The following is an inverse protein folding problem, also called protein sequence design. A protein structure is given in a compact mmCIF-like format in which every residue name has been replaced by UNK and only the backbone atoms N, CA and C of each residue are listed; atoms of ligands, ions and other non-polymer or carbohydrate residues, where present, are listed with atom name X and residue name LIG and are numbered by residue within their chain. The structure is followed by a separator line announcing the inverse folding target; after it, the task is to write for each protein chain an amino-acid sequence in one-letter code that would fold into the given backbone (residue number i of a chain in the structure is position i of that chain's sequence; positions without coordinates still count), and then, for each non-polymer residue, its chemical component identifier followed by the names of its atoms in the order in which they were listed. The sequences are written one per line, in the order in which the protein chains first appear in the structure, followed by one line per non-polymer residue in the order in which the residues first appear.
data_IF_602710839410
#
_entry.id   IF_602710839410
#
_cell.length_a   1.000
_cell.length_b   1.000
_cell.length_c   1.000
_cell.angle_alpha   90.00
_cell.angle_beta   90.00
_cell.angle_gamma   90.00
#
_symmetry.space_group_name_H-M   'P 1'
#
loop_
_entity.id
_entity.type
_entity.pdbx_description
1 polymer ?
#
# COMPACT_ATOMS: atom_id res chain seq x y z
N UNK A 1 34.78 9.79 2.21
CA UNK A 1 33.02 10.02 1.80
C UNK A 1 32.60 8.70 2.52
N UNK A 2 31.61 8.66 3.34
CA UNK A 2 31.06 7.04 3.50
C UNK A 2 29.95 6.71 2.57
N UNK A 3 30.00 6.02 1.85
CA UNK A 3 28.72 5.03 1.39
C UNK A 3 27.68 5.06 1.95
N UNK A 4 26.26 5.84 1.49
CA UNK A 4 25.58 5.86 2.46
C UNK A 4 24.90 4.44 2.12
N UNK A 5 25.10 3.30 3.09
CA UNK A 5 24.62 1.81 3.08
C UNK A 5 23.18 2.12 2.49
N UNK A 6 22.95 1.32 1.35
CA UNK A 6 21.63 1.12 0.98
C UNK A 6 20.53 0.92 2.04
N UNK A 7 19.20 1.83 2.33
CA UNK A 7 18.70 1.45 3.57
C UNK A 7 17.22 0.50 3.19
N UNK A 8 17.75 0.10 1.98
CA UNK A 8 17.09 -1.43 1.09
C UNK A 8 17.50 -2.94 0.98
N UNK A 9 16.86 -3.67 0.96
CA UNK A 9 16.84 -5.52 0.72
C UNK A 9 16.39 -5.57 -0.60
N UNK A 10 17.05 -6.20 -1.40
CA UNK A 10 16.17 -6.96 -2.33
C UNK A 10 15.95 -8.70 -2.49
N UNK A 11 14.96 -8.33 -2.48
CA UNK A 11 14.25 -10.03 -2.69
C UNK A 11 13.81 -10.38 -3.61
N UNK A 12 14.33 -11.79 -4.41
CA UNK A 12 14.17 -12.44 -5.49
C UNK A 12 12.63 -12.82 -5.56
N UNK A 13 11.96 -12.33 -6.54
CA UNK A 13 10.37 -12.98 -6.79
C UNK A 13 10.34 -14.19 -7.69
N UNK A 14 11.06 -15.27 -6.84
CA UNK A 14 10.68 -16.68 -8.07
C UNK A 14 9.98 -17.39 -8.28
N UNK A 15 8.60 -16.61 -8.57
CA UNK A 15 7.64 -16.97 -9.13
C UNK A 15 7.01 -15.94 -10.08
N UNK A 16 7.64 -14.92 -10.52
CA UNK A 16 7.51 -13.86 -11.33
C UNK A 16 7.39 -14.26 -12.57
N UNK A 17 8.37 -15.41 -13.00
CA UNK A 17 8.27 -15.73 -14.76
C UNK A 17 7.03 -17.20 -14.91
N UNK A 18 6.39 -17.22 -14.05
CA UNK A 18 5.37 -18.15 -13.82
C UNK A 18 3.70 -17.21 -13.30
N UNK A 19 3.82 -15.85 -13.20
CA UNK A 19 2.94 -14.90 -13.09
C UNK A 19 2.68 -14.71 -14.16
N UNK A 20 0.80 -14.59 -14.53
CA UNK A 20 0.16 -14.54 -15.87
C UNK A 20 -0.75 -12.71 -15.64
N UNK A 21 -0.73 -12.35 -16.59
CA UNK A 21 -1.22 -10.88 -16.70
C UNK A 21 -2.89 -11.39 -15.86
N UNK A 22 -3.41 -10.06 -14.92
CA UNK A 22 -4.25 -10.27 -14.43
C UNK A 22 -4.47 -10.92 -12.86
N UNK A 23 -3.36 -11.96 -12.69
CA UNK A 23 -2.91 -12.64 -11.58
C UNK A 23 -2.05 -12.24 -10.98
N UNK A 24 -2.08 -11.91 -9.00
CA UNK A 24 -1.24 -12.10 -8.22
C UNK A 24 -1.22 -12.99 -7.37
N UNK A 25 0.25 -12.54 -6.58
CA UNK A 25 0.84 -13.73 -5.10
C UNK A 25 1.30 -13.07 -4.28
N UNK A 26 1.44 -13.62 -2.79
CA UNK A 26 1.88 -12.47 -1.79
C UNK A 26 3.46 -13.29 -1.95
N UNK A 27 4.36 -12.42 -1.82
CA UNK A 27 5.35 -12.90 -1.22
C UNK A 27 5.90 -12.39 -0.19
N UNK A 28 6.76 -13.32 0.80
CA UNK A 28 7.24 -12.88 1.84
C UNK A 28 8.24 -12.23 1.97
N UNK A 29 8.90 -11.28 2.76
CA UNK A 29 10.02 -10.35 3.00
C UNK A 29 10.91 -10.20 3.99
N UNK A 30 10.24 -11.01 5.36
CA UNK A 30 10.27 -10.96 6.25
C UNK A 30 9.63 -12.05 7.44
N UNK A 31 10.44 -12.24 8.70
CA UNK A 31 9.86 -13.26 9.50
C UNK A 31 8.64 -13.62 10.21
N UNK A 32 8.05 -11.98 9.98
CA UNK A 32 6.49 -11.76 10.48
C UNK A 32 5.45 -12.10 9.70
N UNK A 33 4.21 -12.24 10.15
CA UNK A 33 3.53 -12.27 9.42
C UNK A 33 3.21 -11.18 8.78
N UNK A 34 2.76 -9.88 9.39
CA UNK A 34 2.53 -9.12 8.14
C UNK A 34 3.82 -8.39 7.49
N UNK A 35 4.89 -9.23 7.28
CA UNK A 35 6.15 -8.63 6.40
C UNK A 35 6.12 -9.43 5.13
N UNK A 36 4.84 -8.94 4.46
CA UNK A 36 4.33 -9.78 2.83
C UNK A 36 4.09 -8.52 1.94
N UNK A 37 4.86 -8.38 0.76
CA UNK A 37 4.29 -7.99 -0.50
C UNK A 37 3.68 -8.86 -1.37
N UNK A 38 2.59 -7.73 -2.20
CA UNK A 38 1.58 -8.15 -3.11
C UNK A 38 2.23 -8.15 -4.59
N UNK A 39 2.43 -8.81 -4.89
CA UNK A 39 3.40 -8.86 -6.74
C UNK A 39 1.94 -9.67 -7.77
N UNK A 40 1.85 -8.17 -7.98
CA UNK A 40 0.79 -8.79 -9.55
C UNK A 40 1.15 -7.90 -11.06
N UNK A 41 0.45 -9.42 -11.63
CA UNK A 41 1.34 -8.60 -12.88
C UNK A 41 -0.20 -8.19 -14.05
N UNK A 42 0.32 -7.07 -14.55
CA UNK A 42 -0.88 -6.19 -15.27
C UNK A 42 0.06 -5.85 -16.84
N UNK A 43 -0.60 -5.87 -17.92
CA UNK A 43 0.13 -5.64 -19.87
C UNK A 43 1.25 -5.95 -19.35
N UNK A 44 2.03 -7.01 -19.17
CA UNK A 44 3.61 -8.01 -19.15
C UNK A 44 4.09 -7.20 -18.21
N UNK A 45 3.88 -6.42 -17.31
CA UNK A 45 4.40 -5.63 -15.87
C UNK A 45 4.80 -6.26 -14.81
N UNK A 46 5.42 -6.41 -13.96
CA UNK A 46 5.38 -6.98 -12.15
C UNK A 46 5.15 -5.32 -11.56
N UNK A 47 4.04 -5.18 -10.67
CA UNK A 47 4.10 -4.45 -9.57
C UNK A 47 3.97 -4.86 -8.11
N UNK A 48 4.56 -4.09 -7.41
CA UNK A 48 4.44 -4.67 -5.84
C UNK A 48 3.98 -3.55 -4.60
N UNK A 49 2.75 -4.15 -4.17
CA UNK A 49 2.25 -3.32 -3.29
C UNK A 49 2.07 -3.87 -2.14
N UNK A 50 1.72 -2.89 -0.82
CA UNK A 50 1.39 -3.74 0.61
C UNK A 50 0.35 -5.17 0.59
N UNK A 51 0.07 -6.33 0.90
CA UNK A 51 -0.48 -7.24 1.32
C UNK A 51 -2.20 -7.36 1.75
N UNK A 52 -2.05 -6.15 2.30
CA UNK A 52 -3.23 -6.17 3.11
C UNK A 52 -4.21 -5.10 2.98
N UNK A 53 -5.25 -5.06 3.00
CA UNK A 53 -6.35 -4.23 2.76
C UNK A 53 -6.00 -3.39 3.99
N UNK A 54 -6.19 -1.66 4.00
CA UNK A 54 -6.39 -0.86 4.98
C UNK A 54 -7.33 -0.63 5.42
N UNK A 55 -8.52 -1.06 5.00
CA UNK A 55 -9.81 -1.20 5.58
C UNK A 55 -9.96 -1.69 6.91
N UNK A 56 -9.71 -3.41 6.95
CA UNK A 56 -9.32 -4.18 8.06
C UNK A 56 -8.70 -5.25 8.56
N UNK A 57 -7.61 -4.82 7.51
CA UNK A 57 -6.02 -5.72 6.70
C UNK A 57 -6.42 -7.35 6.81
N UNK A 58 -7.27 -7.28 5.90
CA UNK A 58 -7.68 -8.45 5.01
C UNK A 58 -6.28 -8.80 3.83
N UNK A 59 -6.25 -10.30 3.98
CA UNK A 59 -5.19 -10.43 2.80
C UNK A 59 -5.80 -9.94 1.46
N UNK A 60 -4.99 -9.45 0.65
CA UNK A 60 -5.45 -8.86 -0.76
C UNK A 60 -5.30 -10.10 -1.75
N UNK A 61 -4.83 -10.90 -1.62
CA UNK A 61 -4.40 -11.95 -2.31
C UNK A 61 -5.30 -13.10 -2.51
N UNK A 62 -6.28 -12.86 -1.90
CA UNK A 62 -7.67 -13.63 -2.02
C UNK A 62 -8.76 -12.71 -3.03
N UNK A 63 -8.42 -11.67 -3.17
CA UNK A 63 -9.50 -10.94 -3.68
C UNK A 63 -9.12 -10.45 -5.60
N UNK A 64 -9.49 -9.68 -6.40
CA UNK A 64 -9.56 -9.98 -7.55
C UNK A 64 -8.72 -8.69 -8.24
N UNK A 65 -7.94 -8.94 -9.13
CA UNK A 65 -7.34 -7.99 -9.71
C UNK A 65 -7.88 -7.76 -11.18
N UNK A 66 -8.61 -6.32 -11.45
CA UNK A 66 -9.31 -6.00 -12.39
C UNK A 66 -8.30 -4.56 -12.97
N UNK A 67 -7.98 -4.61 -14.24
CA UNK A 67 -7.28 -4.04 -14.57
C UNK A 67 -6.00 -3.45 -13.94
N UNK A 68 -5.79 -2.20 -13.28
CA UNK A 68 -4.27 -1.85 -12.89
C UNK A 68 -5.33 -1.62 -11.17
N UNK A 69 -6.46 -2.38 -10.75
CA UNK A 69 -7.02 -2.65 -9.77
C UNK A 69 -7.21 -3.64 -8.77
N UNK A 70 -6.45 -4.00 -7.81
CA UNK A 70 -6.29 -4.86 -6.32
C UNK A 70 -7.76 -4.98 -6.00
N UNK A 71 -8.32 -5.44 -5.45
CA UNK A 71 -9.91 -5.38 -4.92
C UNK A 71 -10.25 -6.07 -4.07
N UNK A 72 -10.67 -5.23 -2.75
CA UNK A 72 -10.59 -6.71 -1.47
C UNK A 72 -11.44 -7.71 -1.57
N UNK A 73 -11.56 -8.95 -1.13
CA UNK A 73 -12.09 -9.68 -0.87
C UNK A 73 -13.53 -9.64 -0.10
N UNK A 74 -13.36 -8.61 0.67
CA UNK A 74 -14.28 -8.66 2.05
C UNK A 74 -15.23 -7.40 1.73
N UNK A 75 -14.89 -6.36 1.20
CA UNK A 75 -15.45 -5.18 1.23
C UNK A 75 -15.63 -4.38 -0.50
N UNK A 76 -15.02 -4.76 -1.24
CA UNK A 76 -14.37 -4.34 -2.69
C UNK A 76 -13.84 -2.29 -2.65
N UNK A 77 -12.81 -2.90 -1.52
CA UNK A 77 -11.85 -1.68 -1.10
C UNK A 77 -10.93 -2.12 -2.22
N UNK A 78 -10.89 -0.46 -3.47
CA UNK A 78 -9.84 -0.75 -4.56
C UNK A 78 -8.41 -0.09 -4.42
N UNK A 79 -7.39 -0.43 -4.57
CA UNK A 79 -6.39 0.01 -4.56
C UNK A 79 -5.61 0.54 -5.58
N UNK A 80 -5.45 0.84 -6.30
CA UNK A 80 -4.45 1.12 -7.69
C UNK A 80 -3.11 0.35 -7.08
N UNK A 81 -2.57 -0.61 -8.71
CA UNK A 81 -1.62 -1.58 -7.53
C UNK A 81 -0.29 -0.89 -8.83
N UNK A 82 -0.39 0.55 -9.28
CA UNK A 82 0.58 1.00 -9.81
C UNK A 82 0.64 1.99 -8.58
N UNK A 83 -0.03 3.22 -8.40
CA UNK A 83 0.14 4.06 -7.37
C UNK A 83 0.49 3.51 -5.88
N UNK A 84 -0.51 2.78 -5.46
CA UNK A 84 -1.06 2.38 -4.32
C UNK A 84 -2.24 3.38 -3.67
N UNK A 85 -2.36 4.38 -4.39
CA UNK A 85 -3.66 4.63 -3.84
C UNK A 85 -5.19 4.17 -4.30
N UNK A 86 -6.08 4.81 -3.03
CA UNK A 86 -7.45 4.34 -3.00
C UNK A 86 -8.11 4.98 -4.39
N UNK A 87 -8.71 3.45 -4.97
CA UNK A 87 -9.80 4.38 -6.37
C UNK A 87 -11.09 3.90 -5.91
N UNK A 88 -11.43 2.86 -4.93
CA UNK A 88 -12.86 2.20 -4.11
C UNK A 88 -12.95 2.31 -2.65
N UNK A 89 -13.76 3.13 -2.15
CA UNK A 89 -13.97 2.88 -0.88
C UNK A 89 -14.18 1.48 -0.85
N UNK A 90 -14.10 0.87 0.97
CA UNK A 90 -13.57 1.77 1.71
C UNK A 90 -12.59 2.01 2.68
N UNK A 91 -11.33 1.77 1.47
CA UNK A 91 -10.14 1.73 2.22
C UNK A 91 -9.91 2.93 2.94
N UNK A 92 -9.27 3.49 3.97
CA UNK A 92 -9.15 4.51 4.95
C UNK A 92 -7.54 4.94 4.15
N UNK A 93 -6.57 4.13 3.96
CA UNK A 93 -5.21 4.67 3.43
C UNK A 93 -5.25 3.87 2.27
N UNK A 94 -4.41 4.43 1.12
CA UNK A 94 -3.49 3.64 0.19
C UNK A 94 -2.71 2.54 0.30
N UNK A 95 -2.40 1.48 -0.34
CA UNK A 95 -1.41 0.59 -0.09
C UNK A 95 0.12 1.19 -0.26
N UNK A 96 1.34 0.85 0.51
CA UNK A 96 2.90 1.22 -0.17
C UNK A 96 3.18 0.43 -1.24
N UNK A 97 3.84 1.26 -2.13
CA UNK A 97 4.48 0.79 -3.21
C UNK A 97 5.79 0.30 -3.16
N UNK A 98 6.29 -0.45 -3.92
CA UNK A 98 7.91 -1.11 -3.38
C UNK A 98 8.14 -1.13 -5.10
N UNK A 99 9.59 -0.95 -5.49
CA UNK A 99 10.29 -0.66 -6.40
C UNK A 99 10.72 -2.75 -7.17
N UNK A 100 10.05 -2.68 -8.78
CA UNK A 100 10.82 -3.73 -9.21
C UNK A 100 11.97 -3.67 -9.60
N UNK A 101 12.85 -4.72 -9.66
CA UNK A 101 13.76 -4.55 -10.58
C UNK A 101 14.73 -5.49 -11.39
N UNK A 102 15.15 -5.69 -12.23
CA UNK A 102 15.28 -6.87 -13.31
C UNK A 102 16.69 -7.08 -13.49
N UNK A 103 17.54 -8.24 -12.94
CA UNK A 103 18.69 -8.64 -12.66
C UNK A 103 19.34 -9.89 -13.65
N UNK A 104 19.66 -10.02 -14.85
CA UNK A 104 20.06 -11.31 -15.16
C UNK A 104 19.21 -11.77 -15.71
N UNK A 105 17.42 -11.47 -15.83
CA UNK A 105 16.77 -12.15 -16.07
C UNK A 105 15.79 -12.98 -14.80
N UNK A 106 16.04 -12.32 -13.40
CA UNK A 106 15.27 -12.70 -12.06
C UNK A 106 15.19 -11.11 -12.00
N UNK A 107 13.78 -11.14 -11.14
CA UNK A 107 13.29 -10.02 -10.92
C UNK A 107 13.35 -9.96 -9.10
N UNK A 108 13.42 -8.66 -8.39
CA UNK A 108 13.72 -8.75 -6.88
C UNK A 108 12.75 -7.21 -6.83
N UNK A 109 12.01 -7.89 -5.87
CA UNK A 109 11.32 -6.59 -4.91
C UNK A 109 12.40 -5.63 -4.49
N UNK A 110 12.32 -4.54 -3.79
CA UNK A 110 13.08 -3.62 -3.07
C UNK A 110 12.40 -3.06 -2.14
N UNK A 111 12.49 -3.58 -0.72
CA UNK A 111 12.37 -3.38 0.00
C UNK A 111 13.30 -2.62 1.51
N UNK A 112 12.59 -2.00 2.53
CA UNK A 112 13.02 -1.54 3.46
C UNK A 112 13.87 -2.59 4.32
N UNK A 113 15.01 -2.30 4.54
CA UNK A 113 15.66 -3.30 5.73
C UNK A 113 15.17 -3.50 7.61
N UNK A 114 14.36 -2.57 7.57
CA UNK A 114 14.06 -2.19 8.64
C UNK A 114 12.46 -2.70 8.98
N UNK A 115 11.91 -3.54 7.92
CA UNK A 115 11.05 -4.27 7.85
C UNK A 115 9.84 -3.33 6.78
N UNK A 116 8.55 -3.72 6.59
CA UNK A 116 7.46 -2.80 5.85
C UNK A 116 7.12 -1.91 6.27
N UNK A 117 6.77 -0.74 6.19
CA UNK A 117 5.98 0.45 6.73
C UNK A 117 4.98 -0.36 6.41
N UNK A 118 3.92 0.18 8.01
CA UNK A 118 3.02 0.28 8.84
C UNK A 118 2.59 1.39 8.27
N UNK A 119 1.72 1.39 7.28
CA UNK A 119 0.92 2.83 6.55
C UNK A 119 0.00 3.30 8.12
N UNK A 120 0.20 4.63 8.39
CA UNK A 120 -0.17 5.30 8.98
C UNK A 120 -1.22 6.67 8.09
N UNK A 121 -2.57 6.87 8.38
CA UNK A 121 -3.12 7.89 7.84
C UNK A 121 -2.54 9.36 7.74
N UNK A 122 -2.34 10.05 6.80
CA UNK A 122 -1.61 10.89 6.52
C UNK A 122 -2.82 11.74 7.03
N UNK A 123 -2.80 12.95 7.56
CA UNK A 123 -3.54 13.74 7.44
C UNK A 123 -4.30 14.88 6.55
N UNK A 124 -5.31 14.74 5.91
CA UNK A 124 -5.53 15.17 4.68
C UNK A 124 -5.18 16.84 4.64
N UNK A 125 -5.30 17.47 6.33
CA UNK A 125 -5.24 18.91 6.34
C UNK A 125 -4.24 19.06 7.18
N UNK A 126 -2.90 19.95 7.29
CA UNK A 126 -2.08 20.22 7.99
C UNK A 126 -2.67 21.81 9.23
N UNK A 127 -2.46 21.38 10.38
CA UNK A 127 -3.21 22.68 10.88
C UNK A 127 -2.09 23.94 10.82
N UNK A 128 -2.64 24.86 10.19
CA UNK A 128 -2.35 26.36 10.37
C UNK A 128 -2.24 27.01 11.87
N UNK A 129 -0.55 27.12 12.37
CA UNK A 129 -0.33 27.79 13.76
C UNK A 129 -0.51 29.26 13.70
N UNK A 130 -0.88 29.69 12.68
CA UNK A 130 -1.34 31.06 12.39
C UNK A 130 -2.67 31.44 12.24
N UNK A 131 -3.91 30.56 11.89
CA UNK A 131 -5.08 30.10 12.61
C UNK A 131 -5.40 30.14 14.19
N UNK A 132 -5.79 31.71 14.94
CA UNK A 132 -5.98 31.56 15.86
C UNK A 132 -7.84 31.10 16.18
N UNK A 133 -8.63 31.23 15.44
CA UNK A 133 -9.75 30.33 15.34
C UNK A 133 -10.10 29.31 16.43
N UNK A 134 -11.33 29.37 16.97
CA UNK A 134 -11.26 27.59 17.70
C UNK A 134 -13.08 27.53 17.19
N UNK A 135 -13.23 26.13 16.90
CA UNK A 135 -13.98 25.97 16.55
C UNK A 135 -14.81 24.77 16.83
N UNK A 136 -16.09 24.36 17.51
CA UNK A 136 -16.86 23.45 18.44
C UNK A 136 -17.71 22.54 17.69
N UNK A 137 -17.60 21.14 17.75
CA UNK A 137 -17.79 20.01 16.99
C UNK A 137 -18.98 19.65 17.56
N UNK A 138 -20.16 20.12 17.32
CA UNK A 138 -20.98 18.52 18.69
C UNK A 138 -21.27 17.09 17.23
N UNK A 139 -21.12 16.49 18.29
CA UNK A 139 -20.91 15.02 17.78
C UNK A 139 -19.99 14.57 17.29
N UNK A 140 -19.89 12.99 17.76
CA UNK A 140 -18.49 12.40 17.58
C UNK A 140 -19.04 11.18 16.02
N UNK A 141 -19.93 11.33 15.33
CA UNK A 141 -20.51 10.25 14.35
C UNK A 141 -19.43 11.17 12.89
N UNK A 142 -20.01 10.03 11.62
CA UNK A 142 -18.98 10.34 10.66
C UNK A 142 -19.06 11.94 9.77
N UNK A 143 -19.98 12.96 10.26
CA UNK A 143 -19.46 14.21 9.76
C UNK A 143 -19.20 14.83 10.87
N UNK A 144 -19.19 14.52 12.10
CA UNK A 144 -18.35 15.32 12.88
C UNK A 144 -16.95 15.53 12.96
N UNK A 145 -16.79 13.87 12.89
CA UNK A 145 -15.02 13.49 12.71
C UNK A 145 -14.86 13.71 11.39
N UNK A 146 -15.04 13.63 10.24
CA UNK A 146 -14.77 14.86 9.08
C UNK A 146 -14.72 16.12 8.92
N UNK A 147 -15.45 16.89 9.95
CA UNK A 147 -15.85 17.83 10.08
C UNK A 147 -14.56 18.54 10.39
N UNK A 148 -13.74 17.76 11.90
CA UNK A 148 -12.87 17.94 12.42
C UNK A 148 -11.47 17.68 11.57
N UNK A 149 -11.37 16.65 10.81
CA UNK A 149 -10.40 16.80 10.08
C UNK A 149 -10.11 17.65 8.86
N UNK A 150 -10.97 18.53 8.61
CA UNK A 150 -10.90 19.26 7.49
C UNK A 150 -10.61 20.57 7.87
N UNK A 151 -10.63 20.95 9.25
CA UNK A 151 -10.96 22.30 10.00
C UNK A 151 -9.38 22.20 10.70
N UNK A 152 -8.64 21.07 10.62
CA UNK A 152 -7.04 21.10 11.48
C UNK A 152 -5.86 21.82 10.71
#
# INVERSE_FOLDING_TARGET
MAEAESSTKNIKISFAGKLQDGQMKTLKVGDEKDQKVLISKYQGKLYATGSFCSHFGVPLEGGYLIDDQVLCPAHLAGFSIITGEIERAPGLDGLPTFPIIEENGDFYVQVPKDGLPKKKSQPLVKRDPENKKHFVIIGGGPAGLNCAETLR
#
